data_IF_702842083709
#
_entry.id   IF_702842083709
#
_cell.length_a   1.000
_cell.length_b   1.000
_cell.length_c   1.000
_cell.angle_alpha   90.00
_cell.angle_beta   90.00
_cell.angle_gamma   90.00
#
_symmetry.space_group_name_H-M   'P 1'
#
loop_
_entity.id
_entity.type
_entity.pdbx_description
1 polymer ?
#
# COMPACT_ATOMS: atom_id res chain seq x y z
N UNK A 1 16.98 12.65 -14.27
CA UNK A 1 18.44 13.30 -13.93
C UNK A 1 18.18 13.81 -12.36
N UNK A 2 18.75 12.28 -11.69
CA UNK A 2 18.94 12.52 -10.27
C UNK A 2 19.61 13.60 -9.36
N UNK A 3 19.37 14.43 -9.19
CA UNK A 3 20.01 15.66 -8.89
C UNK A 3 20.76 14.96 -7.41
N UNK A 4 21.88 14.77 -7.07
CA UNK A 4 23.36 14.49 -6.68
C UNK A 4 23.04 14.81 -4.88
N UNK A 5 22.26 14.88 -4.62
CA UNK A 5 21.33 15.40 -3.62
C UNK A 5 19.72 15.06 -2.76
N UNK A 6 18.96 13.81 -2.96
CA UNK A 6 18.11 13.76 -2.80
C UNK A 6 17.81 13.56 -0.90
N UNK A 7 19.08 12.88 -0.38
CA UNK A 7 18.97 12.91 0.90
C UNK A 7 18.27 14.52 1.43
N UNK A 8 18.89 15.33 1.28
CA UNK A 8 18.66 16.18 2.62
C UNK A 8 17.89 17.04 2.37
N UNK A 9 16.47 16.44 1.29
CA UNK A 9 15.09 17.53 1.09
C UNK A 9 13.98 17.34 2.51
N UNK A 10 13.34 18.26 2.38
CA UNK A 10 12.60 18.25 3.40
C UNK A 10 11.32 17.67 2.86
N UNK A 11 10.56 16.99 3.44
CA UNK A 11 9.48 16.11 3.27
C UNK A 11 8.67 16.77 2.50
N UNK A 12 8.17 18.27 3.01
CA UNK A 12 7.22 19.07 2.61
C UNK A 12 8.03 19.45 0.71
N UNK A 13 8.88 19.44 0.38
CA UNK A 13 9.87 19.74 -1.13
C UNK A 13 9.48 18.49 -1.70
N UNK A 14 9.85 17.28 -0.76
CA UNK A 14 10.10 15.92 -1.90
C UNK A 14 8.21 15.72 -2.44
N UNK A 15 7.16 16.10 -1.53
CA UNK A 15 5.21 15.97 -2.38
C UNK A 15 5.45 17.14 -2.68
N UNK A 16 6.08 18.35 -2.68
CA UNK A 16 5.44 19.16 -3.41
C UNK A 16 5.89 19.35 -4.92
N UNK A 17 7.09 18.79 -5.26
CA UNK A 17 8.13 18.24 -6.46
C UNK A 17 7.89 16.77 -7.03
N UNK A 18 6.36 16.13 -6.87
CA UNK A 18 6.13 14.36 -6.55
C UNK A 18 7.98 14.25 -7.07
N UNK A 19 8.53 13.96 -5.72
CA UNK A 19 9.98 13.23 -5.86
C UNK A 19 10.75 13.48 -7.01
N UNK A 20 10.46 15.33 -7.52
CA UNK A 20 11.75 15.38 -8.49
C UNK A 20 11.03 15.12 -10.02
N UNK A 21 9.46 14.11 -10.25
CA UNK A 21 9.17 14.18 -11.49
C UNK A 21 9.85 15.48 -12.99
N UNK A 22 10.37 14.23 -13.52
CA UNK A 22 10.24 14.86 -14.87
C UNK A 22 9.96 14.09 -16.15
N UNK A 23 9.17 14.00 -16.77
CA UNK A 23 8.55 13.03 -17.78
C UNK A 23 9.96 13.04 -19.05
N UNK A 24 10.61 12.06 -19.19
CA UNK A 24 11.52 12.13 -20.49
C UNK A 24 11.15 12.63 -21.65
N UNK A 25 10.14 12.67 -21.98
CA UNK A 25 9.28 12.55 -23.05
C UNK A 25 9.24 14.39 -23.88
N UNK A 26 8.70 14.80 -22.82
CA UNK A 26 7.79 16.37 -22.99
C UNK A 26 8.71 17.37 -22.07
N UNK A 27 9.52 16.78 -21.01
CA UNK A 27 10.00 17.71 -20.62
C UNK A 27 9.03 17.56 -19.13
N UNK A 28 8.01 17.45 -18.73
CA UNK A 28 6.69 17.99 -17.82
C UNK A 28 6.94 18.01 -16.18
N UNK A 29 7.06 18.97 -15.82
CA UNK A 29 7.59 18.76 -14.00
C UNK A 29 6.55 18.38 -13.58
N UNK A 30 4.87 18.29 -13.89
CA UNK A 30 3.82 18.15 -13.52
C UNK A 30 3.53 16.66 -13.83
N UNK A 31 3.23 15.40 -13.20
CA UNK A 31 3.06 14.28 -13.83
C UNK A 31 1.26 14.55 -14.53
N UNK A 32 1.29 13.59 -15.76
CA UNK A 32 0.04 13.58 -16.33
C UNK A 32 -0.83 12.76 -15.44
N UNK A 33 -2.24 13.26 -15.61
CA UNK A 33 -3.07 11.81 -14.87
C UNK A 33 -3.72 10.84 -16.31
N UNK A 34 -3.33 9.71 -15.95
CA UNK A 34 -3.65 8.54 -16.72
C UNK A 34 -4.51 7.90 -16.62
N UNK A 35 -5.76 8.11 -17.76
CA UNK A 35 -6.63 7.63 -17.80
C UNK A 35 -7.08 5.87 -18.66
N UNK A 36 -6.21 5.63 -18.86
CA UNK A 36 -6.29 4.81 -19.70
C UNK A 36 -6.40 3.81 -18.91
N UNK A 37 -7.78 2.80 -19.43
CA UNK A 37 -8.23 1.54 -18.98
C UNK A 37 -7.28 -0.01 -18.90
N UNK A 38 -6.96 0.00 -20.35
CA UNK A 38 -6.02 -1.06 -20.96
C UNK A 38 -5.18 -0.40 -21.82
N UNK A 39 -4.04 -0.98 -21.81
CA UNK A 39 -3.07 -0.86 -22.63
C UNK A 39 -2.58 -1.90 -23.68
N UNK A 40 -1.84 -1.29 -25.05
CA UNK A 40 -1.34 -1.98 -25.93
C UNK A 40 -0.93 -2.66 -26.31
N UNK A 41 -0.75 -4.27 -26.65
CA UNK A 41 0.66 -5.38 -26.29
C UNK A 41 0.63 -5.49 -27.90
N UNK A 42 2.23 -6.15 -27.95
CA UNK A 42 2.84 -6.37 -29.11
C UNK A 42 2.12 -7.81 -30.00
N UNK A 43 2.72 -8.20 -31.11
CA UNK A 43 2.37 -9.36 -31.79
C UNK A 43 2.41 -10.46 -31.22
N UNK A 44 3.05 -10.85 -30.31
CA UNK A 44 3.27 -12.23 -29.36
C UNK A 44 2.12 -12.19 -28.10
N UNK A 45 1.05 -10.94 -28.13
CA UNK A 45 0.40 -10.20 -27.26
C UNK A 45 0.93 -10.14 -25.63
N UNK A 46 2.05 -9.95 -25.40
CA UNK A 46 2.94 -9.01 -24.15
C UNK A 46 3.05 -7.56 -23.98
N UNK A 47 2.81 -7.19 -23.27
CA UNK A 47 2.70 -5.64 -22.64
C UNK A 47 3.69 -5.17 -23.10
N UNK A 48 3.25 -3.94 -24.11
CA UNK A 48 4.64 -3.54 -24.43
C UNK A 48 5.10 -2.40 -23.38
N UNK A 49 4.55 -1.91 -22.27
CA UNK A 49 5.43 -1.67 -21.22
C UNK A 49 4.93 -2.33 -19.91
N UNK A 50 4.99 -1.11 -18.92
CA UNK A 50 4.79 -2.32 -17.23
C UNK A 50 3.70 -2.22 -17.47
N UNK A 51 2.52 -2.08 -18.13
CA UNK A 51 0.54 -1.77 -17.72
C UNK A 51 0.01 -3.11 -18.97
N UNK A 52 -0.93 -3.70 -18.01
CA UNK A 52 -1.30 -4.49 -19.03
C UNK A 52 -3.34 -3.72 -18.93
N UNK A 53 -3.56 -3.71 -17.44
CA UNK A 53 -4.47 -3.31 -17.60
C UNK A 53 -4.84 -2.22 -16.05
N UNK A 54 -5.47 -1.06 -16.09
CA UNK A 54 -5.34 -0.16 -14.90
C UNK A 54 -5.55 -0.58 -13.37
N UNK A 55 -6.22 -1.98 -13.47
CA UNK A 55 -6.98 -2.20 -11.85
C UNK A 55 -5.27 -3.23 -11.81
N UNK A 56 -4.23 -3.33 -12.48
CA UNK A 56 -2.52 -4.24 -12.22
C UNK A 56 -1.93 -3.26 -11.69
N UNK A 57 -1.81 -2.13 -12.75
CA UNK A 57 -1.24 -0.75 -12.42
C UNK A 57 -1.46 -0.07 -13.28
N UNK A 58 -0.98 1.47 -12.92
CA UNK A 58 -1.54 2.56 -13.46
C UNK A 58 -0.62 4.01 -13.20
N UNK A 59 -0.01 4.36 -14.29
CA UNK A 59 1.33 5.49 -14.00
C UNK A 59 0.98 6.31 -12.59
N UNK A 60 -0.19 6.88 -13.07
CA UNK A 60 -0.89 7.92 -11.89
C UNK A 60 -0.77 6.58 -10.24
N UNK A 61 -1.69 5.99 -10.64
CA UNK A 61 -1.08 4.89 -9.26
C UNK A 61 -0.16 4.88 -8.24
N UNK A 62 0.60 4.58 -9.43
CA UNK A 62 2.10 4.11 -9.26
C UNK A 62 3.13 5.04 -8.45
N UNK A 63 2.75 6.68 -9.24
CA UNK A 63 3.61 7.64 -8.86
C UNK A 63 3.31 7.94 -7.06
N UNK A 64 1.79 8.10 -6.80
CA UNK A 64 1.28 8.10 -5.94
C UNK A 64 1.72 7.00 -4.67
N UNK A 65 2.22 5.90 -4.86
CA UNK A 65 2.55 4.95 -4.29
C UNK A 65 3.93 4.81 -3.96
N UNK A 66 4.92 5.70 -4.48
CA UNK A 66 6.20 5.88 -4.82
C UNK A 66 6.03 6.86 -3.79
N UNK A 67 5.42 8.15 -3.58
CA UNK A 67 5.04 8.95 -3.35
C UNK A 67 5.22 8.60 -1.69
N UNK A 68 3.87 7.93 -1.30
CA UNK A 68 4.15 7.13 -0.10
C UNK A 68 4.85 6.48 0.44
N UNK A 69 5.92 5.62 -0.40
CA UNK A 69 6.58 5.13 -0.08
C UNK A 69 7.49 5.24 0.89
N UNK A 70 8.07 7.11 -0.29
CA UNK A 70 8.90 7.71 0.56
C UNK A 70 8.78 8.23 1.55
N UNK A 71 7.52 8.75 2.36
CA UNK A 71 6.94 9.44 3.10
C UNK A 71 7.21 8.49 4.29
N UNK A 72 6.66 6.94 4.10
CA UNK A 72 6.92 6.36 5.12
C UNK A 72 8.22 5.32 5.55
N UNK A 73 9.26 6.10 4.73
CA UNK A 73 10.48 5.18 4.53
C UNK A 73 10.46 3.90 4.49
N UNK A 74 9.00 3.59 3.69
CA UNK A 74 8.82 2.15 2.90
C UNK A 74 9.28 1.69 1.89
N UNK A 75 9.60 0.01 1.55
CA UNK A 75 10.23 -0.36 0.10
C UNK A 75 8.73 -0.39 -0.21
N UNK A 76 7.77 -0.66 -0.37
CA UNK A 76 6.95 -0.11 -1.18
C UNK A 76 5.66 0.54 -0.53
N UNK A 77 4.54 0.59 -0.98
CA UNK A 77 3.16 1.05 -1.02
C UNK A 77 2.14 0.87 -1.91
N UNK A 78 0.97 0.21 -1.34
CA UNK A 78 -0.06 0.05 -2.26
C UNK A 78 -1.65 1.07 -1.98
N UNK A 79 -2.10 1.78 -3.18
CA UNK A 79 -3.41 2.58 -2.74
C UNK A 79 -4.54 1.46 -2.89
N UNK A 80 -5.27 1.64 -2.16
CA UNK A 80 -6.79 0.97 -2.26
C UNK A 80 -8.12 1.99 -2.18
N UNK A 81 -9.10 1.53 -2.67
CA UNK A 81 -10.52 2.60 -3.07
C UNK A 81 -10.54 2.61 -1.56
N UNK A 82 -10.80 2.51 -0.25
CA UNK A 82 -11.11 2.13 0.87
C UNK A 82 -9.92 1.66 2.01
N UNK A 83 -9.64 2.17 3.46
CA UNK A 83 -8.91 1.81 4.16
C UNK A 83 -9.44 0.42 4.75
N UNK A 84 -10.47 0.11 4.59
CA UNK A 84 -11.51 -1.54 4.71
C UNK A 84 -10.61 -2.52 3.63
N UNK A 85 -10.78 -1.89 2.48
CA UNK A 85 -10.00 -3.01 1.50
C UNK A 85 -8.43 -2.58 1.92
N UNK A 86 -7.85 -1.84 2.39
CA UNK A 86 -6.48 -2.21 2.39
C UNK A 86 -6.27 -2.81 4.14
N UNK A 87 -7.24 -2.78 4.99
CA UNK A 87 -7.28 -3.52 6.24
C UNK A 87 -7.49 -5.75 5.20
N UNK A 88 -8.35 -5.51 4.90
CA UNK A 88 -8.70 -6.64 4.77
C UNK A 88 -7.75 -7.33 3.34
N UNK A 89 -7.04 -6.64 2.73
CA UNK A 89 -5.98 -7.41 2.25
C UNK A 89 -4.41 -8.05 3.26
N UNK A 90 -4.42 -7.14 3.87
CA UNK A 90 -3.25 -7.31 4.72
C UNK A 90 -3.58 -9.32 5.67
N UNK A 91 -5.35 -9.09 6.13
CA UNK A 91 -5.70 -10.45 6.91
C UNK A 91 -5.62 -11.45 5.25
N UNK A 92 -5.89 -10.92 4.69
CA UNK A 92 -6.09 -12.01 3.62
C UNK A 92 -4.23 -12.94 3.16
N UNK A 93 -3.49 -11.99 3.05
CA UNK A 93 -2.60 -12.11 2.85
C UNK A 93 -1.62 -13.01 4.16
N UNK A 94 -2.15 -13.65 5.58
CA UNK A 94 -1.90 -14.44 6.56
C UNK A 94 -2.07 -15.49 6.02
N UNK A 95 -1.52 -16.85 6.32
CA UNK A 95 -1.09 -18.00 5.87
C UNK A 95 -2.55 -18.33 6.77
N UNK A 96 -3.02 -19.77 6.43
CA UNK A 96 -3.87 -20.39 6.86
C UNK A 96 -3.53 -21.05 8.61
N UNK A 97 -4.47 -20.46 9.24
CA UNK A 97 -4.31 -20.45 10.90
C UNK A 97 -3.40 -19.50 11.88
N UNK A 98 -2.91 -18.84 10.77
CA UNK A 98 -1.91 -17.73 11.71
C UNK A 98 -2.52 -16.69 12.48
N UNK A 99 -1.63 -16.81 13.97
CA UNK A 99 -1.90 -16.28 14.96
C UNK A 99 -1.69 -15.02 14.78
N UNK A 100 -2.91 -14.04 15.06
CA UNK A 100 -2.46 -12.15 15.28
C UNK A 100 -3.74 -12.21 16.74
N UNK A 101 -2.48 -10.81 17.59
CA UNK A 101 -2.91 -10.54 18.58
C UNK A 101 -3.15 -8.69 18.21
N UNK A 102 -4.34 -8.56 18.33
CA UNK A 102 -5.17 -7.33 18.32
C UNK A 102 -5.58 -6.63 19.60
N UNK A 103 -5.61 -5.04 19.27
CA UNK A 103 -6.41 -4.53 20.67
C UNK A 103 -7.29 -4.69 20.95
N UNK A 104 -8.11 -4.90 21.81
CA UNK A 104 -9.31 -5.01 22.39
C UNK A 104 -10.37 -3.72 22.02
N UNK A 105 -9.95 -2.33 21.49
CA UNK A 105 -10.15 -1.56 21.14
C UNK A 105 -10.04 -1.17 19.81
N UNK A 106 -10.55 -1.10 19.28
CA UNK A 106 -10.02 -0.85 17.51
C UNK A 106 -11.35 -0.43 16.50
N UNK A 107 -11.32 -0.04 15.25
CA UNK A 107 -11.98 0.08 14.61
C UNK A 107 -12.91 -0.94 14.10
N UNK A 108 -14.58 -0.93 14.84
CA UNK A 108 -15.46 -1.82 14.76
C UNK A 108 -15.75 -2.37 13.35
N UNK A 109 -15.44 -1.96 12.10
CA UNK A 109 -15.21 -2.49 11.07
C UNK A 109 -14.04 -3.55 10.83
N UNK A 110 -12.93 -3.15 11.10
CA UNK A 110 -11.91 -4.16 10.89
C UNK A 110 -12.06 -4.98 12.26
N UNK A 111 -12.43 -4.70 13.07
CA UNK A 111 -13.27 -5.75 14.26
C UNK A 111 -14.01 -6.83 13.48
N UNK A 112 -14.62 -6.81 13.42
CA UNK A 112 -15.18 -7.65 12.75
C UNK A 112 -15.47 -8.09 11.38
N UNK A 113 -14.44 -7.77 10.44
CA UNK A 113 -13.68 -8.42 9.49
C UNK A 113 -12.78 -10.01 10.08
N UNK A 114 -11.73 -9.20 10.96
CA UNK A 114 -11.56 -10.35 11.93
C UNK A 114 -12.07 -10.93 12.75
N UNK A 115 -13.02 -10.96 13.00
CA UNK A 115 -13.96 -12.00 13.93
C UNK A 115 -14.78 -12.75 12.84
N UNK A 116 -15.24 -12.32 11.52
CA UNK A 116 -15.61 -13.72 10.30
C UNK A 116 -14.28 -14.17 9.93
N UNK A 117 -13.22 -13.88 9.85
CA UNK A 117 -11.88 -14.51 9.66
C UNK A 117 -11.50 -15.88 10.46
N UNK A 118 -12.09 -15.13 11.96
CA UNK A 118 -11.42 -16.12 13.14
C UNK A 118 -12.83 -17.30 13.16
N UNK A 119 -14.26 -17.00 13.12
CA UNK A 119 -15.01 -18.04 12.71
C UNK A 119 -15.13 -19.14 11.92
N UNK A 120 -13.89 -18.70 10.40
CA UNK A 120 -14.30 -19.42 9.43
C UNK A 120 -12.87 -20.06 9.84
N UNK A 121 -12.28 -20.19 11.26
CA UNK A 121 -10.93 -21.01 10.92
C UNK A 121 -9.42 -20.59 10.01
N UNK A 122 -9.68 -19.57 9.63
CA UNK A 122 -8.85 -18.78 8.87
C UNK A 122 -7.70 -18.15 9.89
N UNK A 123 -7.89 -17.77 10.76
CA UNK A 123 -6.79 -17.12 12.07
C UNK A 123 -7.23 -17.85 13.31
N UNK A 124 -6.32 -17.51 14.09
CA UNK A 124 -6.74 -17.89 15.15
C UNK A 124 -6.23 -16.19 15.98
N UNK A 125 -7.15 -15.04 17.16
CA UNK A 125 -6.79 -14.28 17.68
C UNK A 125 -7.17 -14.17 19.17
N UNK A 126 -6.12 -13.66 19.29
CA UNK A 126 -6.10 -13.29 20.62
C UNK A 126 -6.14 -11.44 21.33
N UNK A 127 -6.58 -11.32 22.10
CA UNK A 127 -7.19 -9.92 22.50
C UNK A 127 -6.09 -9.32 23.35
N UNK A 128 -5.12 -7.81 23.23
CA UNK A 128 -4.46 -7.29 24.49
C UNK A 128 -5.21 -5.83 24.74
N UNK A 129 -4.90 -5.13 25.93
CA UNK A 129 -5.48 -4.11 26.08
C UNK A 129 -4.51 -3.11 25.92
N UNK A 130 -4.99 -1.97 25.06
CA UNK A 130 -4.15 -0.95 24.29
C UNK A 130 -3.42 -0.09 25.09
N UNK A 131 -2.02 0.09 24.87
CA UNK A 131 -1.59 0.88 25.79
C UNK A 131 -0.97 -0.25 27.07
N UNK A 132 -1.27 -0.98 27.48
CA UNK A 132 -0.82 -1.95 28.18
C UNK A 132 0.22 -3.22 27.41
N UNK A 133 1.31 -2.79 27.34
CA UNK A 133 2.44 -3.86 26.81
C UNK A 133 2.68 -5.17 27.40
N UNK A 134 2.02 -5.20 29.06
CA UNK A 134 2.36 -6.30 29.44
C UNK A 134 1.11 -7.16 29.26
N UNK A 135 0.00 -6.68 29.08
CA UNK A 135 -1.27 -7.39 28.04
C UNK A 135 -1.01 -7.73 27.11
N UNK A 136 0.01 -7.18 25.89
CA UNK A 136 0.05 -7.27 24.42
C UNK A 136 1.09 -9.16 24.87
N UNK A 137 2.28 -8.51 25.53
CA UNK A 137 3.33 -9.86 25.80
C UNK A 137 2.72 -10.94 25.97
N UNK A 138 1.73 -10.93 26.67
CA UNK A 138 1.32 -11.89 27.79
C UNK A 138 0.30 -12.81 26.28
N UNK A 139 -0.24 -12.41 25.55
CA UNK A 139 -0.63 -12.88 24.08
C UNK A 139 -0.04 -12.89 22.79
N UNK A 140 1.09 -12.75 23.02
CA UNK A 140 2.54 -13.38 22.01
C UNK A 140 2.92 -14.37 22.29
N UNK A 141 2.64 -15.30 21.47
CA UNK A 141 3.64 -16.94 21.75
C UNK A 141 4.62 -17.10 20.63
#
# INVERSE_FOLDING_TARGET
MKLKNDKDLSISTKIAQALHFSDPETGSVVPSIDHSATYSRDENYEPRQAYWYRRDGNKTTQLAEEIISELENANASLLFSSGMSACTAVLEMLPAEAHIAVPRVMYHGVLGQIQNFASKNRIRVDYYEAGDLASMESVIK
#
